data_IF_949610045864
#
_entry.id   IF_949610045864
#
_cell.length_a   1.000
_cell.length_b   1.000
_cell.length_c   1.000
_cell.angle_alpha   90.00
_cell.angle_beta   90.00
_cell.angle_gamma   90.00
#
_symmetry.space_group_name_H-M   'P 1'
#
loop_
_entity.id
_entity.type
_entity.pdbx_description
1 polymer ?
#
# COMPACT_ATOMS: atom_id res chain seq x y z
N UNK A 1 18.35 23.35 -30.45
CA UNK A 1 18.40 22.03 -30.30
C UNK A 1 17.39 22.54 -29.26
N UNK A 2 16.92 21.04 -29.16
CA UNK A 2 15.68 21.30 -28.52
C UNK A 2 15.95 20.92 -27.27
N UNK A 3 15.36 21.55 -26.22
CA UNK A 3 15.68 20.75 -25.21
C UNK A 3 15.03 19.93 -24.82
N UNK A 4 15.44 19.01 -24.14
CA UNK A 4 14.66 18.20 -23.60
C UNK A 4 13.96 18.59 -22.39
N UNK A 5 12.98 18.28 -22.79
CA UNK A 5 12.52 18.02 -21.76
C UNK A 5 12.56 17.39 -20.52
N UNK A 6 12.60 18.38 -19.60
CA UNK A 6 12.57 17.63 -18.58
C UNK A 6 11.68 17.48 -17.92
N UNK A 7 11.66 16.66 -18.11
CA UNK A 7 11.56 15.97 -17.24
C UNK A 7 12.03 15.96 -15.99
N UNK A 8 11.82 16.14 -15.87
CA UNK A 8 12.13 16.65 -15.10
C UNK A 8 12.36 16.60 -14.21
N UNK A 9 12.49 16.43 -14.02
CA UNK A 9 12.29 16.72 -13.21
C UNK A 9 12.54 15.74 -12.32
N UNK A 10 12.40 15.05 -12.14
CA UNK A 10 12.22 13.99 -11.13
C UNK A 10 13.56 13.07 -10.94
N UNK A 11 14.28 14.45 -10.37
CA UNK A 11 15.57 13.92 -9.78
C UNK A 11 15.60 13.69 -8.15
N UNK A 12 14.54 13.94 -7.41
CA UNK A 12 14.20 13.47 -5.53
C UNK A 12 14.19 12.50 -5.60
N UNK A 13 13.72 12.29 -4.30
CA UNK A 13 13.57 11.07 -3.80
C UNK A 13 11.86 10.69 -3.77
N UNK A 14 11.00 11.34 -4.46
CA UNK A 14 9.98 11.50 -4.64
C UNK A 14 8.50 11.62 -3.63
N UNK A 15 7.62 11.73 -3.80
CA UNK A 15 6.30 10.95 -2.81
C UNK A 15 5.62 9.57 -3.06
N UNK A 16 5.87 9.38 -2.12
CA UNK A 16 5.07 7.80 -1.57
C UNK A 16 3.33 7.83 -1.52
N UNK A 17 2.76 6.96 -1.78
CA UNK A 17 1.20 6.89 -1.79
C UNK A 17 0.40 5.67 -2.16
N UNK A 18 -0.50 5.54 -1.87
CA UNK A 18 -1.31 4.28 -2.77
C UNK A 18 -1.66 4.47 -4.00
N UNK A 19 -1.71 3.30 -5.00
CA UNK A 19 -3.01 3.76 -6.54
C UNK A 19 -4.09 4.20 -6.56
N UNK A 20 -4.57 3.58 -5.18
CA UNK A 20 -6.07 3.45 -5.20
C UNK A 20 -6.24 3.79 -3.68
N UNK A 21 -7.35 4.22 -3.14
CA UNK A 21 -7.78 4.56 -1.98
C UNK A 21 -8.89 3.27 -1.24
N UNK A 22 -9.54 2.85 -2.35
CA UNK A 22 -10.23 1.28 -1.75
C UNK A 22 -9.59 -0.05 -2.86
N UNK A 23 -9.61 -1.37 -1.91
CA UNK A 23 -9.67 -2.28 -2.60
C UNK A 23 -10.78 -2.89 -2.65
N UNK A 24 -11.33 -3.92 -3.88
CA UNK A 24 -12.10 -5.09 -3.33
C UNK A 24 -11.24 -6.33 -3.54
N UNK A 25 -11.59 -7.59 -2.65
CA UNK A 25 -11.26 -8.78 -2.95
C UNK A 25 -12.46 -9.85 -2.20
N UNK A 26 -12.06 -11.50 -2.28
CA UNK A 26 -12.76 -12.04 -2.80
C UNK A 26 -11.76 -12.74 -0.95
N UNK A 27 -13.09 -12.98 -0.17
CA UNK A 27 -12.20 -13.87 0.86
C UNK A 27 -11.31 -15.25 1.05
N UNK A 28 -11.89 -15.55 -0.38
CA UNK A 28 -10.85 -16.79 -1.60
C UNK A 28 -9.65 -16.45 -2.13
N UNK A 29 -9.60 -15.04 -1.93
CA UNK A 29 -8.08 -14.41 -2.68
C UNK A 29 -7.16 -15.16 -2.18
N UNK A 30 -6.87 -14.98 -0.89
CA UNK A 30 -5.88 -15.30 -0.08
C UNK A 30 -4.72 -14.67 0.03
N UNK A 31 -4.88 -13.23 -0.48
CA UNK A 31 -3.74 -11.86 -0.39
C UNK A 31 -4.82 -11.17 -1.12
N UNK A 32 -4.18 -9.68 -0.12
CA UNK A 32 -4.35 -8.41 -0.89
C UNK A 32 -3.05 -8.00 -1.39
N UNK A 33 -3.14 -7.62 -2.75
CA UNK A 33 -1.98 -6.95 -2.97
C UNK A 33 -2.07 -5.13 -3.36
N UNK A 34 -1.68 -4.31 -2.37
CA UNK A 34 -1.54 -2.63 -2.29
C UNK A 34 0.02 -2.69 -3.09
N UNK A 35 -0.24 -1.83 -3.76
CA UNK A 35 0.07 -1.21 -4.84
C UNK A 35 0.70 0.69 -3.73
N UNK A 36 1.88 0.83 -3.58
CA UNK A 36 2.52 1.79 -2.86
C UNK A 36 3.27 2.22 -4.26
N UNK A 37 3.24 3.85 -5.10
CA UNK A 37 3.87 4.02 -6.00
C UNK A 37 4.42 5.40 -5.67
N UNK A 38 5.75 5.57 -6.06
CA UNK A 38 6.59 6.23 -5.84
C UNK A 38 6.36 7.34 -7.08
N UNK A 39 6.28 8.85 -6.64
CA UNK A 39 5.88 9.96 -7.89
C UNK A 39 6.60 10.60 -7.90
N UNK A 40 7.29 11.75 -8.85
CA UNK A 40 8.19 13.01 -8.39
C UNK A 40 9.49 12.45 -8.18
N UNK A 41 9.96 11.34 -8.50
CA UNK A 41 11.51 10.90 -7.91
C UNK A 41 11.86 9.85 -8.18
N UNK A 42 12.50 9.14 -8.55
CA UNK A 42 12.86 8.11 -7.97
C UNK A 42 14.54 7.31 -7.73
N UNK A 43 15.05 8.54 -7.10
CA UNK A 43 16.61 8.83 -6.48
C UNK A 43 16.79 8.34 -5.30
N UNK A 44 17.64 6.77 -5.44
CA UNK A 44 17.82 6.08 -4.05
C UNK A 44 16.70 5.42 -3.72
N UNK A 45 17.24 4.81 -2.28
CA UNK A 45 16.56 4.03 -1.80
C UNK A 45 15.63 4.53 -0.95
N UNK A 46 14.31 5.07 -0.81
CA UNK A 46 13.62 5.33 0.25
C UNK A 46 12.68 4.51 0.92
N UNK A 47 12.43 4.26 2.31
CA UNK A 47 11.92 3.60 3.33
C UNK A 47 10.72 4.22 3.86
N UNK A 48 9.83 3.04 4.38
CA UNK A 48 8.57 3.81 4.58
C UNK A 48 8.00 2.35 5.44
N UNK A 49 7.30 3.07 6.91
CA UNK A 49 6.64 2.23 7.35
C UNK A 49 5.13 2.12 7.00
N UNK A 50 4.15 0.85 7.18
CA UNK A 50 3.28 0.72 7.15
C UNK A 50 2.43 -0.25 8.36
N UNK A 51 1.14 -0.40 8.28
CA UNK A 51 0.59 -1.16 9.45
C UNK A 51 -0.75 -1.15 8.93
N UNK A 52 -1.50 -1.94 10.07
CA UNK A 52 -3.04 -2.45 9.14
C UNK A 52 -4.00 -1.54 10.55
N UNK A 53 -4.84 -1.10 10.37
CA UNK A 53 -5.46 -0.98 11.20
C UNK A 53 -7.01 -1.22 11.04
N UNK A 54 -7.90 -2.24 12.21
CA UNK A 54 -9.16 -2.70 12.34
C UNK A 54 -10.35 -1.86 12.32
N UNK A 55 -11.01 -2.39 11.11
CA UNK A 55 -12.34 -1.88 11.51
C UNK A 55 -13.46 -3.27 11.34
N UNK A 56 -13.78 -3.16 10.61
CA UNK A 56 -15.06 -4.75 10.97
C UNK A 56 -14.44 -5.66 10.64
N UNK A 57 -13.62 -5.44 9.51
CA UNK A 57 -12.21 -6.89 9.65
C UNK A 57 -11.39 -6.79 10.85
N UNK A 58 -11.67 -7.79 11.37
CA UNK A 58 -10.31 -7.65 12.46
C UNK A 58 -9.04 -8.39 12.55
N UNK A 59 -7.75 -8.30 12.66
CA UNK A 59 -6.60 -8.68 12.95
C UNK A 59 -6.31 -10.34 13.62
N UNK A 60 -6.13 -10.96 12.74
CA UNK A 60 -5.79 -12.44 12.99
C UNK A 60 -7.09 -13.61 13.02
N UNK A 61 -8.10 -12.60 12.25
CA UNK A 61 -9.45 -13.20 12.20
C UNK A 61 -9.78 -13.06 10.88
N UNK A 62 -9.52 -12.23 10.42
CA UNK A 62 -10.10 -12.25 9.07
C UNK A 62 -8.92 -11.72 7.89
N UNK A 63 -7.66 -11.31 8.80
CA UNK A 63 -6.60 -10.74 8.05
C UNK A 63 -5.20 -10.93 8.82
N UNK A 64 -4.02 -11.34 8.18
CA UNK A 64 -3.11 -11.11 9.18
C UNK A 64 -3.12 -9.58 9.67
N UNK A 65 -2.97 -9.32 11.12
CA UNK A 65 -2.55 -8.22 11.63
C UNK A 65 -1.15 -7.67 11.34
N UNK A 66 -0.94 -6.75 10.81
CA UNK A 66 0.50 -6.48 11.22
C UNK A 66 0.32 -4.89 11.92
N UNK A 67 1.67 -4.86 12.71
CA UNK A 67 2.03 -3.70 13.19
C UNK A 67 2.84 -2.94 12.83
N UNK A 68 3.68 -2.13 12.98
CA UNK A 68 4.75 -1.17 11.67
C UNK A 68 5.65 -2.03 11.30
N UNK A 69 5.48 -2.00 9.90
CA UNK A 69 6.06 -2.83 9.09
C UNK A 69 7.41 -2.05 8.03
N UNK A 70 8.50 -2.21 7.97
CA UNK A 70 9.15 -1.58 6.81
C UNK A 70 9.37 -1.75 5.82
N UNK A 71 8.80 -0.99 4.76
CA UNK A 71 9.19 -1.19 3.24
C UNK A 71 9.95 -0.41 2.86
N UNK A 72 10.45 -1.00 1.38
CA UNK A 72 11.58 0.06 0.94
C UNK A 72 11.00 -0.22 -0.52
N UNK A 73 12.25 0.97 -1.41
CA UNK A 73 11.62 1.37 -3.06
C UNK A 73 13.43 1.29 -3.49
N UNK A 74 13.77 0.38 -4.34
CA UNK A 74 15.05 0.77 -4.40
C UNK A 74 15.16 2.02 -5.88
N UNK A 75 16.61 2.20 -5.69
CA UNK A 75 16.69 3.68 -6.98
C UNK A 75 16.35 3.00 -8.00
N UNK A 76 15.49 4.19 -8.82
CA UNK A 76 14.98 3.87 -9.76
C UNK A 76 13.53 3.37 -9.72
N UNK A 77 13.31 2.70 -9.08
CA UNK A 77 11.50 1.90 -9.04
C UNK A 77 11.14 2.63 -8.36
N UNK A 78 9.72 2.68 -8.73
CA UNK A 78 8.82 3.38 -8.90
C UNK A 78 7.19 2.66 -8.12
N UNK A 79 7.65 1.94 -7.59
CA UNK A 79 6.32 1.30 -6.68
C UNK A 79 6.69 -0.30 -6.24
N UNK A 80 5.86 -0.61 -5.27
CA UNK A 80 6.46 -1.74 -4.31
C UNK A 80 4.96 -2.54 -4.08
N UNK A 81 4.41 -3.64 -4.27
CA UNK A 81 3.60 -3.94 -4.20
C UNK A 81 3.78 -4.85 -2.30
N UNK A 82 2.45 -4.49 -1.41
CA UNK A 82 2.80 -4.91 -0.09
C UNK A 82 1.60 -6.39 -0.22
N UNK A 83 2.11 -7.21 0.07
CA UNK A 83 1.17 -8.69 0.24
C UNK A 83 0.58 -8.64 1.49
N UNK A 84 -0.91 -8.54 1.78
CA UNK A 84 -1.49 -8.82 3.05
C UNK A 84 -2.75 -10.27 3.11
N UNK A 85 -1.86 -11.30 3.50
CA UNK A 85 -3.11 -12.64 3.93
C UNK A 85 -3.89 -12.47 4.25
N UNK A 86 -4.97 -12.62 3.80
CA UNK A 86 -6.63 -13.00 4.21
C UNK A 86 -6.78 -14.27 5.10
N UNK A 87 -7.47 -14.34 5.95
CA UNK A 87 -7.91 -15.77 6.33
C UNK A 87 -9.26 -16.02 5.78
N UNK A 88 -9.69 -16.94 5.34
CA UNK A 88 -10.46 -17.48 4.17
C UNK A 88 -11.01 -19.01 5.70
N UNK A 89 -12.42 -18.71 5.56
CA UNK A 89 -13.20 -19.70 6.60
C UNK A 89 -14.68 -20.11 5.61
N UNK A 90 -14.89 -21.15 6.26
CA UNK A 90 -16.22 -21.67 5.38
C UNK A 90 -17.55 -20.90 6.38
N UNK A 91 -17.27 -19.83 7.15
CA UNK A 91 -18.34 -19.23 7.76
C UNK A 91 -18.81 -18.17 7.00
N UNK A 92 -20.32 -18.28 6.88
CA UNK A 92 -20.92 -17.14 5.61
C UNK A 92 -20.67 -15.86 6.43
N UNK A 93 -20.28 -14.71 6.09
CA UNK A 93 -19.74 -13.53 6.96
C UNK A 93 -20.38 -12.20 6.20
N UNK A 94 -20.90 -11.05 6.74
CA UNK A 94 -21.28 -9.96 5.89
C UNK A 94 -20.01 -9.59 5.30
N UNK A 95 -19.99 -8.39 4.43
CA UNK A 95 -18.45 -7.93 4.20
C UNK A 95 -17.92 -6.94 4.97
N UNK A 96 -16.69 -7.40 5.37
CA UNK A 96 -15.78 -6.64 6.30
C UNK A 96 -14.80 -5.94 5.61
N UNK A 97 -14.31 -4.72 6.14
CA UNK A 97 -13.68 -3.59 5.77
C UNK A 97 -12.23 -3.66 7.07
N UNK A 98 -10.97 -3.34 6.50
CA UNK A 98 -9.87 -2.83 7.26
C UNK A 98 -9.09 -2.13 6.35
N UNK A 99 -8.43 -1.11 7.01
CA UNK A 99 -7.58 -0.01 6.34
C UNK A 99 -5.88 -0.71 6.79
N UNK A 100 -5.29 -0.16 5.62
CA UNK A 100 -3.66 -0.10 5.64
C UNK A 100 -2.89 1.70 5.19
N UNK A 101 -2.72 1.61 6.28
CA UNK A 101 -1.51 3.16 5.80
C UNK A 101 -0.28 3.02 5.62
N UNK A 102 0.46 4.14 5.26
CA UNK A 102 1.83 4.13 4.96
C UNK A 102 1.79 5.57 5.81
N UNK A 103 3.23 5.40 6.19
CA UNK A 103 3.42 6.66 7.39
C UNK A 103 5.40 6.82 7.53
N UNK A 104 5.95 7.67 8.16
CA UNK A 104 7.09 8.16 8.50
C UNK A 104 8.55 7.62 6.70
N UNK A 105 8.13 7.96 5.59
CA UNK A 105 9.38 8.19 4.37
C UNK A 105 10.35 8.64 5.04
N UNK A 106 11.18 8.07 4.60
CA UNK A 106 12.58 8.04 5.20
C UNK A 106 13.41 8.63 3.14
N UNK A 107 14.82 9.37 3.56
CA UNK A 107 16.09 9.75 2.58
C UNK A 107 15.54 11.08 1.67
N UNK A 108 14.34 11.88 2.28
CA UNK A 108 13.79 13.28 1.68
C UNK A 108 12.46 12.66 1.21
N UNK A 109 12.35 11.51 0.88
CA UNK A 109 10.69 11.15 0.47
C UNK A 109 9.48 11.56 1.49
N UNK A 110 8.58 12.07 0.39
CA UNK A 110 7.68 12.69 1.24
C UNK A 110 6.62 11.75 1.19
N UNK A 111 5.10 11.52 1.44
CA UNK A 111 4.03 11.53 1.52
C UNK A 111 3.15 12.26 0.56
N UNK A 112 2.43 11.34 -0.48
CA UNK A 112 1.39 11.95 -1.47
C UNK A 112 -0.29 12.32 -0.86
N UNK A 113 -1.15 11.90 -1.69
CA UNK A 113 -2.42 12.11 -1.70
C UNK A 113 -2.99 10.93 -0.70
N UNK A 114 -2.67 9.99 -1.13
CA UNK A 114 -3.31 8.60 -0.95
C UNK A 114 -2.50 8.05 0.20
N UNK A 115 -2.77 7.98 1.18
CA UNK A 115 -1.49 7.40 2.23
C UNK A 115 -2.24 6.45 3.21
N UNK A 116 -3.53 6.45 2.71
CA UNK A 116 -4.53 5.14 3.63
C UNK A 116 -5.51 4.68 2.77
N UNK A 117 -5.55 3.15 2.63
CA UNK A 117 -6.59 2.35 1.56
C UNK A 117 -7.46 1.80 2.43
N UNK A 118 -8.72 1.57 2.29
CA UNK A 118 -9.36 0.46 2.52
C UNK A 118 -9.57 -0.52 2.20
N UNK A 119 -9.55 -2.00 2.47
CA UNK A 119 -9.84 -3.01 1.88
C UNK A 119 -11.14 -4.05 2.22
N UNK A 120 -11.54 -4.21 1.38
CA UNK A 120 -13.22 -4.61 1.68
C UNK A 120 -12.71 -6.04 0.85
N UNK A 121 -13.13 -6.59 2.09
CA UNK A 121 -13.36 -8.51 2.07
C UNK A 121 -14.57 -8.79 1.66
N UNK A 122 -15.02 -9.11 0.50
CA UNK A 122 -16.32 -10.17 0.51
C UNK A 122 -16.24 -11.35 0.73
N UNK A 123 -17.57 -11.57 1.68
CA UNK A 123 -17.62 -13.25 1.50
C UNK A 123 -17.91 -13.53 0.40
N UNK A 124 -17.03 -14.98 0.27
CA UNK A 124 -17.83 -15.77 -0.99
C UNK A 124 -18.37 -17.11 -0.86
N UNK A 125 -18.86 -17.36 0.94
CA UNK A 125 -19.72 -18.25 1.22
C UNK A 125 -20.71 -18.00 1.18
#
# INVERSE_FOLDING_TARGET
MAPTPVIATATGPGRLGFEADTITVSESAGVVPLRVVRRGGAAGTVSFGWRTIDDSAVADRDYAGLGTVQGSIGPGETSKTLLIPIVSDAVRESTELFDVVIEDPTAGATLGNITQITVIIVDDD
#
